data_IF_528531710652
#
_entry.id   IF_528531710652
#
_cell.length_a   1.000
_cell.length_b   1.000
_cell.length_c   1.000
_cell.angle_alpha   90.00
_cell.angle_beta   90.00
_cell.angle_gamma   90.00
#
_symmetry.space_group_name_H-M   'P 1'
#
loop_
_entity.id
_entity.type
_entity.pdbx_description
1 polymer ?
#
# COMPACT_ATOMS: atom_id res chain seq x y z
N UNK A 1 21.53 -24.75 11.58
CA UNK A 1 21.69 -24.88 10.25
C UNK A 1 22.03 -23.47 9.59
N UNK A 2 22.96 -23.09 8.66
CA UNK A 2 22.97 -22.21 7.82
C UNK A 2 22.43 -21.97 6.65
N UNK A 3 21.74 -21.32 6.23
CA UNK A 3 20.83 -20.99 4.54
C UNK A 3 21.38 -19.94 3.92
N UNK A 4 21.86 -20.55 2.36
CA UNK A 4 22.39 -19.39 1.67
C UNK A 4 21.70 -19.09 0.34
N UNK A 5 21.16 -18.25 0.16
CA UNK A 5 20.89 -18.17 -1.42
C UNK A 5 21.86 -17.55 -2.26
N UNK A 6 22.88 -18.01 -2.69
CA UNK A 6 23.79 -17.37 -3.93
C UNK A 6 23.47 -17.21 -5.41
N UNK A 7 22.18 -16.25 -5.65
CA UNK A 7 21.21 -16.01 -6.51
C UNK A 7 21.48 -17.50 -7.66
N UNK A 8 21.44 -18.38 -7.55
CA UNK A 8 21.43 -19.60 -8.44
C UNK A 8 21.16 -21.18 -7.12
N UNK A 9 19.80 -21.13 -6.51
CA UNK A 9 19.18 -22.05 -5.54
C UNK A 9 19.48 -21.64 -4.15
N UNK A 10 19.37 -22.68 -3.39
CA UNK A 10 19.46 -23.07 -1.80
C UNK A 10 20.38 -23.38 -1.58
N UNK A 11 21.30 -23.21 -0.83
CA UNK A 11 22.10 -24.07 0.09
C UNK A 11 21.69 -24.11 1.50
N UNK A 12 22.22 -25.59 2.14
CA UNK A 12 22.22 -25.58 3.51
C UNK A 12 23.17 -26.17 3.69
N UNK A 13 24.10 -25.76 4.82
CA UNK A 13 25.19 -26.22 5.70
C UNK A 13 24.53 -27.06 7.15
N UNK A 14 24.83 -28.12 7.37
CA UNK A 14 24.58 -28.98 8.92
C UNK A 14 25.20 -27.77 9.83
N UNK A 15 25.00 -28.01 11.21
CA UNK A 15 25.87 -27.62 11.93
C UNK A 15 26.83 -28.58 12.42
N UNK A 16 28.74 -27.53 12.28
CA UNK A 16 29.78 -28.33 12.39
C UNK A 16 29.89 -29.02 10.95
N UNK A 17 29.40 -28.38 10.38
CA UNK A 17 29.86 -28.91 8.69
C UNK A 17 30.65 -27.75 8.13
N UNK A 18 31.47 -27.63 7.00
CA UNK A 18 32.20 -26.73 6.66
C UNK A 18 31.72 -26.40 5.03
N UNK A 19 31.38 -27.14 4.67
CA UNK A 19 30.37 -27.45 3.49
C UNK A 19 28.56 -27.81 3.02
N UNK A 20 28.44 -26.45 2.00
CA UNK A 20 27.25 -26.29 1.89
C UNK A 20 26.53 -27.26 0.79
N UNK A 21 25.17 -27.46 0.68
CA UNK A 21 24.93 -28.93 0.16
C UNK A 21 24.00 -28.29 -0.60
N UNK A 22 23.62 -28.37 -1.98
CA UNK A 22 22.57 -27.45 -2.55
C UNK A 22 21.18 -28.06 -2.60
N UNK A 23 20.02 -27.46 -2.12
CA UNK A 23 18.76 -28.54 -1.82
C UNK A 23 18.01 -28.33 -3.07
N UNK A 24 17.68 -29.34 -4.09
CA UNK A 24 17.95 -29.89 -5.25
C UNK A 24 16.16 -29.68 -5.45
N UNK A 25 15.62 -29.78 -4.49
CA UNK A 25 13.83 -29.28 -4.79
C UNK A 25 13.69 -27.86 -5.09
N UNK A 26 14.46 -27.04 -4.37
CA UNK A 26 13.91 -25.77 -4.86
C UNK A 26 14.72 -25.05 -6.48
N UNK A 27 15.42 -26.31 -6.86
CA UNK A 27 16.48 -26.00 -8.12
C UNK A 27 16.68 -24.91 -8.12
N UNK A 28 17.33 -24.08 -9.28
CA UNK A 28 17.86 -22.80 -9.78
C UNK A 28 16.95 -21.68 -10.05
N UNK A 29 16.84 -21.45 -9.04
CA UNK A 29 15.90 -19.87 -8.61
C UNK A 29 16.75 -19.07 -8.28
N UNK A 30 16.61 -17.93 -8.63
CA UNK A 30 17.24 -16.75 -8.04
C UNK A 30 16.37 -15.95 -6.96
N UNK A 31 16.96 -16.49 -5.69
CA UNK A 31 16.86 -16.29 -4.04
C UNK A 31 17.10 -14.82 -4.02
N UNK A 32 16.04 -14.41 -3.14
CA UNK A 32 16.00 -12.75 -3.28
C UNK A 32 15.84 -12.62 -1.98
N UNK A 33 15.58 -13.12 -1.12
CA UNK A 33 15.14 -12.99 0.41
C UNK A 33 14.85 -14.34 1.13
N UNK A 34 15.31 -14.62 2.37
CA UNK A 34 15.21 -15.98 2.76
C UNK A 34 14.75 -15.73 4.52
N UNK A 35 14.01 -15.86 4.98
CA UNK A 35 13.07 -16.14 6.13
C UNK A 35 13.17 -17.11 6.86
N UNK A 36 13.49 -17.26 8.05
CA UNK A 36 13.29 -18.85 9.29
C UNK A 36 12.04 -18.12 10.13
N UNK A 37 11.12 -18.38 9.83
CA UNK A 37 9.84 -17.89 10.83
C UNK A 37 9.58 -18.77 12.15
N UNK A 38 9.17 -18.52 13.51
CA UNK A 38 9.20 -18.80 14.39
C UNK A 38 8.51 -20.03 14.73
N UNK A 39 8.17 -20.64 13.90
CA UNK A 39 7.60 -22.61 13.80
C UNK A 39 9.07 -23.23 13.57
N UNK A 40 10.37 -22.37 12.67
CA UNK A 40 11.31 -23.06 12.20
C UNK A 40 10.54 -23.18 10.68
N UNK A 41 10.13 -22.87 10.38
CA UNK A 41 9.62 -23.08 8.53
C UNK A 41 10.51 -22.05 7.78
N UNK A 42 11.48 -21.96 6.82
CA UNK A 42 12.32 -21.63 5.74
C UNK A 42 10.92 -20.92 4.96
N UNK A 43 11.13 -19.82 4.69
CA UNK A 43 10.78 -19.54 3.30
C UNK A 43 11.35 -18.42 2.69
N UNK A 44 10.97 -18.42 1.14
CA UNK A 44 12.59 -18.05 0.48
C UNK A 44 11.65 -17.30 -0.83
N UNK A 45 12.17 -15.74 -0.82
CA UNK A 45 11.29 -15.36 -1.90
C UNK A 45 12.23 -15.36 -3.16
N UNK A 46 11.87 -15.61 -4.62
CA UNK A 46 12.41 -15.54 -5.54
C UNK A 46 11.84 -14.28 -6.65
N UNK A 47 12.89 -13.89 -7.15
CA UNK A 47 12.40 -13.44 -8.72
C UNK A 47 12.46 -14.20 -10.16
N UNK A 48 10.99 -14.33 -9.93
CA UNK A 48 10.34 -14.87 -11.51
C UNK A 48 9.73 -16.23 -11.08
N UNK A 49 9.78 -17.29 -9.72
CA UNK A 49 9.36 -18.59 -9.44
C UNK A 49 8.41 -18.21 -7.72
N UNK A 50 8.21 -17.22 -7.58
CA UNK A 50 7.14 -16.84 -6.50
C UNK A 50 7.78 -17.36 -5.01
N UNK A 51 7.16 -17.84 -3.89
CA UNK A 51 7.57 -18.03 -3.05
C UNK A 51 7.59 -19.87 -2.76
N UNK A 52 8.54 -20.20 -1.89
CA UNK A 52 8.80 -21.78 -1.42
C UNK A 52 8.53 -21.65 0.28
N UNK A 53 7.93 -22.31 0.43
CA UNK A 53 8.09 -23.04 2.11
C UNK A 53 8.51 -24.33 2.37
N UNK A 54 10.03 -24.25 2.76
CA UNK A 54 10.42 -25.39 3.07
C UNK A 54 10.47 -25.81 5.04
N UNK A 55 9.80 -26.89 5.18
CA UNK A 55 9.98 -27.77 6.76
C UNK A 55 11.14 -28.44 6.75
N UNK A 56 12.14 -27.71 7.30
CA UNK A 56 13.25 -28.88 7.94
C UNK A 56 13.65 -29.60 8.40
N UNK A 57 12.33 -29.89 9.01
CA UNK A 57 11.90 -30.91 10.30
C UNK A 57 11.66 -32.33 9.33
N UNK A 58 10.75 -31.82 8.24
CA UNK A 58 10.14 -33.13 7.73
C UNK A 58 10.73 -33.21 6.25
N UNK A 59 11.82 -32.27 5.66
CA UNK A 59 12.23 -32.57 4.58
C UNK A 59 11.16 -31.92 3.96
N UNK A 60 10.47 -30.64 3.52
CA UNK A 60 9.76 -30.75 3.26
C UNK A 60 9.46 -29.64 2.16
N UNK A 61 8.89 -29.67 0.73
CA UNK A 61 8.93 -27.86 0.05
C UNK A 61 8.30 -28.29 -0.67
N UNK A 62 6.99 -26.51 -0.34
CA UNK A 62 5.93 -25.99 -1.06
C UNK A 62 6.56 -24.92 -1.92
N UNK A 63 6.09 -25.02 -3.04
CA UNK A 63 6.25 -23.71 -3.94
C UNK A 63 4.69 -22.97 -3.99
N UNK A 64 5.00 -21.84 -3.95
CA UNK A 64 3.35 -21.03 -4.47
C UNK A 64 4.16 -20.10 -5.59
N UNK A 65 2.96 -20.10 -6.39
CA UNK A 65 3.65 -19.31 -7.46
C UNK A 65 2.20 -18.60 -8.03
N UNK A 66 2.12 -17.44 -8.75
CA UNK A 66 0.63 -16.62 -9.37
C UNK A 66 0.36 -17.52 -10.19
N UNK A 67 -1.08 -17.62 -10.27
CA UNK A 67 -2.16 -18.34 -11.47
C UNK A 67 -2.99 -17.76 -12.17
N UNK A 68 -2.79 -17.38 -13.21
CA UNK A 68 -3.74 -16.37 -13.92
C UNK A 68 -5.20 -16.97 -13.41
N UNK A 69 -6.39 -16.45 -13.40
CA UNK A 69 -7.46 -16.77 -13.37
C UNK A 69 -7.68 -17.59 -11.89
N UNK A 70 -6.60 -17.95 -10.71
CA UNK A 70 -6.58 -18.38 -9.54
C UNK A 70 -7.10 -17.29 -8.69
N UNK A 71 -8.29 -16.89 -7.84
CA UNK A 71 -8.17 -15.97 -6.91
C UNK A 71 -7.53 -16.61 -5.71
N UNK A 72 -6.77 -15.67 -4.99
CA UNK A 72 -5.82 -15.67 -3.72
C UNK A 72 -4.89 -17.05 -4.23
N UNK A 73 -4.50 -16.96 -4.84
CA UNK A 73 -3.13 -17.16 -5.39
C UNK A 73 -2.39 -15.78 -4.77
N UNK A 74 -0.82 -16.78 -5.25
CA UNK A 74 0.47 -15.05 -4.82
C UNK A 74 -0.03 -14.39 -5.97
N UNK A 75 0.42 -12.78 -5.89
CA UNK A 75 -0.31 -11.89 -6.79
C UNK A 75 1.03 -11.74 -7.65
N UNK A 76 2.48 -12.10 -7.47
CA UNK A 76 3.12 -12.07 -8.08
C UNK A 76 4.41 -13.36 -8.29
N UNK A 77 5.03 -13.33 -9.46
CA UNK A 77 6.29 -14.72 -9.36
C UNK A 77 7.60 -14.06 -8.49
N UNK A 78 7.32 -12.42 -8.75
CA UNK A 78 8.69 -11.73 -8.56
C UNK A 78 8.48 -11.48 -6.69
N UNK A 79 9.21 -11.88 -6.00
CA UNK A 79 9.15 -11.92 -4.54
C UNK A 79 10.35 -10.69 -4.38
N UNK A 80 9.82 -9.68 -3.52
CA UNK A 80 11.50 -9.38 -3.15
C UNK A 80 11.68 -8.92 -1.51
N UNK A 81 10.64 -9.49 -0.78
CA UNK A 81 11.16 -9.60 0.07
C UNK A 81 9.86 -10.40 1.15
N UNK A 82 10.62 -10.87 2.82
CA UNK A 82 9.69 -11.28 3.46
C UNK A 82 9.51 -11.12 4.48
N UNK A 83 8.72 -11.23 5.72
CA UNK A 83 8.63 -10.59 7.03
C UNK A 83 7.63 -11.39 7.58
N UNK A 84 7.61 -12.11 8.60
CA UNK A 84 6.97 -12.16 10.23
C UNK A 84 6.69 -11.02 10.89
N UNK A 85 5.32 -10.66 10.48
CA UNK A 85 4.77 -9.61 11.98
C UNK A 85 5.02 -10.23 13.57
N UNK A 86 4.35 -9.20 14.31
CA UNK A 86 4.20 -9.61 15.57
C UNK A 86 3.55 -10.59 16.16
N UNK A 87 1.81 -10.55 15.16
CA UNK A 87 1.07 -11.83 15.58
C UNK A 87 1.02 -12.83 14.34
N UNK A 88 2.63 -12.91 13.93
CA UNK A 88 3.10 -14.28 13.23
C UNK A 88 2.20 -14.87 12.07
N UNK A 89 1.96 -13.44 11.17
CA UNK A 89 1.45 -13.72 9.74
C UNK A 89 2.26 -13.82 8.99
N UNK A 90 2.90 -14.47 8.04
CA UNK A 90 3.63 -14.17 7.03
C UNK A 90 3.26 -13.18 6.06
N UNK A 91 4.21 -12.16 5.58
CA UNK A 91 3.78 -10.87 4.65
C UNK A 91 5.10 -10.99 3.72
N UNK A 92 4.72 -10.85 2.45
CA UNK A 92 5.29 -10.71 0.90
C UNK A 92 5.37 -9.80 0.69
N UNK A 93 6.68 -9.02 -0.23
CA UNK A 93 6.52 -8.03 -0.60
C UNK A 93 6.45 -7.88 -2.11
N UNK A 94 5.86 -7.15 -3.37
CA UNK A 94 6.04 -7.92 -5.10
C UNK A 94 6.34 -7.11 -5.66
N UNK A 95 7.01 -7.60 -6.75
CA UNK A 95 7.24 -6.84 -8.04
C UNK A 95 5.94 -6.78 -8.96
N UNK A 96 5.37 -5.84 -9.08
CA UNK A 96 3.77 -6.21 -9.34
C UNK A 96 3.00 -6.32 -8.95
N UNK A 97 2.55 -6.42 -7.91
CA UNK A 97 1.18 -7.41 -6.94
C UNK A 97 0.99 -6.68 -6.25
N UNK A 98 1.45 -5.56 -5.16
CA UNK A 98 1.59 -4.88 -3.83
C UNK A 98 2.27 -6.01 -2.83
N UNK A 99 1.47 -6.16 -2.05
CA UNK A 99 1.73 -7.21 -0.47
C UNK A 99 0.81 -8.41 -0.66
N UNK A 100 1.14 -9.51 -0.22
CA UNK A 100 0.85 -10.42 0.31
C UNK A 100 0.43 -11.34 1.51
N UNK A 101 -0.05 -11.62 2.10
CA UNK A 101 -0.34 -12.30 3.71
C UNK A 101 -1.29 -13.61 3.27
N UNK A 102 0.49 -14.85 3.63
CA UNK A 102 -0.04 -15.90 3.66
C UNK A 102 -1.43 -16.06 4.62
N UNK A 103 -2.09 -17.08 4.39
CA UNK A 103 -3.25 -17.75 4.87
C UNK A 103 -3.18 -18.67 5.87
N UNK A 104 -2.55 -19.76 6.56
CA UNK A 104 -2.22 -20.50 6.85
C UNK A 104 -3.08 -21.97 6.87
N UNK A 105 -4.73 -21.21 7.64
CA UNK A 105 -5.58 -22.25 7.35
C UNK A 105 -6.57 -22.86 6.12
N UNK A 106 -6.19 -21.67 5.11
CA UNK A 106 -7.08 -22.03 4.02
C UNK A 106 -5.83 -22.44 2.86
N UNK A 107 -4.21 -22.41 3.31
CA UNK A 107 -2.59 -22.62 2.33
C UNK A 107 -3.00 -21.84 1.10
N UNK A 108 -3.20 -20.47 1.17
CA UNK A 108 -3.62 -18.90 0.25
C UNK A 108 -3.19 -17.78 0.47
N UNK A 109 -3.08 -16.92 0.12
CA UNK A 109 -3.09 -15.65 -0.19
C UNK A 109 -3.67 -14.68 -0.03
N UNK A 110 -3.60 -13.82 0.79
CA UNK A 110 -4.86 -12.39 0.28
C UNK A 110 -3.85 -11.64 -0.14
N UNK A 111 -4.06 -10.93 -1.13
CA UNK A 111 -3.48 -9.70 -1.73
C UNK A 111 -4.01 -8.18 -1.60
N UNK A 112 -2.87 -6.99 -1.15
CA UNK A 112 -3.24 -6.10 -1.04
C UNK A 112 -2.57 -5.41 -2.38
N UNK A 113 -3.26 -4.47 -3.35
CA UNK A 113 -2.80 -3.65 -4.49
C UNK A 113 -3.04 -2.38 -4.45
N UNK A 114 -2.93 -1.68 -5.66
CA UNK A 114 -3.77 -0.24 -6.09
C UNK A 114 -5.14 -0.66 -5.40
N UNK A 115 -6.15 -1.78 -6.20
CA UNK A 115 -7.50 -1.65 -6.09
C UNK A 115 -7.60 -1.38 -4.66
N UNK A 116 -6.83 -1.78 -3.53
CA UNK A 116 -7.19 -1.54 -2.21
C UNK A 116 -6.11 -0.30 -1.32
N UNK A 117 -6.16 0.36 -2.26
CA UNK A 117 -5.19 2.16 -1.77
C UNK A 117 -4.39 2.31 -1.86
N UNK A 118 -3.52 1.08 -2.67
CA UNK A 118 -1.60 1.56 -2.54
C UNK A 118 -1.36 2.67 -3.23
N UNK A 119 -0.25 3.28 -3.53
CA UNK A 119 -0.02 3.69 -4.33
C UNK A 119 0.38 3.18 -5.70
N UNK A 120 1.37 2.20 -5.59
CA UNK A 120 2.24 1.29 -6.34
C UNK A 120 1.74 -0.10 -6.14
N UNK A 121 1.60 -0.65 -7.15
CA UNK A 121 1.89 -2.51 -7.19
C UNK A 121 2.95 -2.77 -6.84
N UNK A 122 4.14 -2.35 -6.90
CA UNK A 122 5.61 -2.52 -6.22
C UNK A 122 5.75 -2.30 -4.95
N UNK A 123 6.16 -3.37 -4.16
CA UNK A 123 6.36 -2.96 -2.65
C UNK A 123 7.51 -3.47 -2.37
N UNK A 124 8.47 -3.11 -1.79
CA UNK A 124 9.97 -3.71 -1.20
C UNK A 124 9.74 -3.72 0.09
N UNK A 125 11.21 -3.64 1.24
CA UNK A 125 11.07 -4.46 2.33
C UNK A 125 10.06 -3.54 2.91
N UNK A 126 9.29 -5.13 3.93
CA UNK A 126 8.27 -4.52 4.66
C UNK A 126 9.21 -3.99 6.33
N UNK A 127 8.78 -3.73 7.05
CA UNK A 127 8.33 -3.12 8.81
C UNK A 127 7.53 -3.17 9.30
N UNK A 128 7.93 -3.78 10.71
CA UNK A 128 6.01 -3.37 11.06
C UNK A 128 6.49 -2.30 12.77
N UNK A 129 5.91 -1.53 12.74
CA UNK A 129 5.90 -0.72 13.81
C UNK A 129 5.11 -1.40 15.24
N UNK A 130 5.79 -0.49 16.50
CA UNK A 130 5.07 -1.21 17.78
C UNK A 130 3.37 -0.98 17.75
N UNK A 131 3.55 -0.40 16.86
CA UNK A 131 1.76 -0.61 16.73
C UNK A 131 0.70 -1.91 15.56
N UNK A 132 1.88 -2.12 15.09
CA UNK A 132 1.15 -3.03 14.15
C UNK A 132 1.13 -2.86 12.61
N UNK A 133 1.28 -1.53 12.46
CA UNK A 133 1.08 -1.54 11.07
C UNK A 133 2.54 -1.53 10.35
N UNK A 134 1.91 -2.07 9.49
CA UNK A 134 2.97 -2.14 8.10
C UNK A 134 3.89 -0.96 7.17
N UNK A 135 5.12 -0.71 7.58
CA UNK A 135 5.75 0.16 6.61
C UNK A 135 6.30 -0.35 4.94
N UNK A 136 6.79 0.19 3.77
CA UNK A 136 7.30 -0.52 3.21
C UNK A 136 7.48 0.52 1.83
N UNK A 137 8.87 0.63 1.24
CA UNK A 137 8.76 1.60 0.56
C UNK A 137 7.71 1.12 -0.71
N UNK A 138 7.89 1.94 -1.97
CA UNK A 138 7.28 1.75 -3.47
C UNK A 138 8.26 2.66 -4.15
N UNK A 139 7.75 2.86 -5.70
CA UNK A 139 7.80 3.45 -6.69
C UNK A 139 7.38 4.87 -6.33
N UNK A 140 6.57 4.92 -5.73
CA UNK A 140 5.22 6.60 -5.72
C UNK A 140 5.50 6.59 -4.06
N UNK A 141 6.28 6.41 -3.05
CA UNK A 141 5.85 7.27 -1.97
C UNK A 141 6.29 5.64 -0.83
N UNK A 142 6.62 5.92 0.51
CA UNK A 142 6.55 5.20 1.38
C UNK A 142 5.27 5.22 1.72
N UNK A 143 5.22 3.97 2.19
CA UNK A 143 3.79 3.52 2.59
C UNK A 143 3.43 2.83 4.00
N UNK A 144 2.35 3.55 5.05
CA UNK A 144 2.29 3.14 5.99
C UNK A 144 0.57 2.65 6.03
N UNK A 145 0.66 0.96 6.30
CA UNK A 145 -0.64 0.24 5.91
C UNK A 145 -0.93 -0.26 7.32
N UNK A 146 -2.41 -0.36 7.52
CA UNK A 146 -2.73 -1.08 8.93
C UNK A 146 -3.43 -2.46 8.52
N UNK A 147 -2.94 -3.91 8.93
CA UNK A 147 -3.45 -4.69 8.26
C UNK A 147 -5.11 -5.46 8.73
N UNK A 148 -4.96 -4.43 10.25
CA UNK A 148 -6.52 -4.57 10.39
C UNK A 148 -7.83 -3.91 10.26
N UNK A 149 -7.52 -2.59 9.84
CA UNK A 149 -8.87 -1.26 9.33
C UNK A 149 -8.58 -1.20 7.92
N UNK A 150 -7.33 -1.98 7.06
CA UNK A 150 -6.91 -1.41 5.54
C UNK A 150 -6.65 -0.51 5.36
N UNK A 151 -6.11 0.72 6.25
CA UNK A 151 -5.97 2.06 5.89
C UNK A 151 -5.37 1.77 5.66
N UNK A 152 -4.40 2.72 4.28
CA UNK A 152 -3.21 3.25 3.97
C UNK A 152 -2.71 4.71 3.98
N UNK A 153 -1.67 5.05 4.14
CA UNK A 153 -0.99 6.34 4.12
C UNK A 153 -0.03 6.69 3.56
N UNK A 154 0.32 7.17 2.82
CA UNK A 154 1.29 7.58 1.78
C UNK A 154 1.99 8.85 1.87
N UNK A 155 2.98 8.47 2.07
CA UNK A 155 4.13 9.80 1.98
C UNK A 155 4.89 10.07 1.35
N UNK A 156 5.30 11.20 0.63
CA UNK A 156 6.02 11.40 -0.80
C UNK A 156 6.82 12.71 -0.31
N UNK A 157 7.41 12.73 -1.41
CA UNK A 157 8.44 14.25 -1.21
C UNK A 157 8.04 15.27 -0.88
N UNK A 158 6.57 15.97 -1.00
CA UNK A 158 5.60 17.02 -0.63
C UNK A 158 5.39 16.81 1.16
N UNK A 159 5.73 15.40 1.76
CA UNK A 159 5.51 15.31 3.13
C UNK A 159 7.16 15.48 3.64
N UNK A 160 8.19 15.69 2.87
CA UNK A 160 9.47 15.83 3.19
C UNK A 160 10.31 14.36 3.06
N UNK A 161 9.87 13.96 2.30
CA UNK A 161 10.93 12.76 1.94
C UNK A 161 11.98 13.40 0.91
N UNK A 162 13.09 12.76 0.61
CA UNK A 162 14.03 13.11 0.03
C UNK A 162 13.20 12.73 -1.73
N UNK A 163 13.20 12.06 -1.87
CA UNK A 163 12.15 11.51 -3.26
C UNK A 163 11.62 10.30 -3.18
N UNK A 164 10.12 9.85 -4.22
CA UNK A 164 9.35 8.72 -3.92
C UNK A 164 9.44 7.33 -4.35
N UNK A 165 10.58 7.26 -4.89
CA UNK A 165 11.25 5.90 -4.91
C UNK A 165 12.10 5.26 -4.06
N UNK A 166 11.92 4.17 -3.73
CA UNK A 166 12.54 3.04 -2.99
C UNK A 166 13.49 2.06 -3.88
N UNK A 167 14.50 1.22 -3.06
CA UNK A 167 14.88 0.24 -3.77
C UNK A 167 14.90 -0.71 -3.13
N UNK A 168 15.29 -2.12 -3.71
CA UNK A 168 15.26 -3.58 -2.96
C UNK A 168 15.98 -3.41 -1.46
N UNK A 169 15.76 -4.62 -0.85
CA UNK A 169 17.11 -4.79 0.26
C UNK A 169 17.41 -3.81 1.43
N UNK A 170 16.65 -2.35 1.00
CA UNK A 170 16.90 -0.99 1.75
C UNK A 170 16.07 -0.54 2.49
N UNK A 171 15.53 -1.40 3.61
CA UNK A 171 15.55 -0.94 4.92
C UNK A 171 15.16 -1.64 6.10
N UNK A 172 15.77 -1.24 7.52
CA UNK A 172 15.61 -1.52 8.40
C UNK A 172 15.23 -1.13 9.60
N UNK A 173 15.12 -1.85 10.30
CA UNK A 173 14.50 -1.09 11.83
C UNK A 173 15.52 -1.35 13.11
N UNK A 174 16.17 -0.65 13.49
CA UNK A 174 17.00 -0.20 14.51
C UNK A 174 16.91 -0.75 15.68
N UNK A 175 17.78 -0.96 16.62
CA UNK A 175 17.49 -1.47 18.15
C UNK A 175 16.83 -0.28 18.60
N UNK A 176 16.88 0.88 18.53
CA UNK A 176 16.23 1.78 19.01
C UNK A 176 15.01 2.85 18.64
N UNK A 177 14.11 1.29 17.93
CA UNK A 177 12.57 1.72 17.27
C UNK A 177 13.12 2.62 15.97
N UNK A 178 14.07 3.06 15.64
CA UNK A 178 14.11 3.78 14.22
C UNK A 178 14.27 3.20 12.91
N UNK A 179 13.50 3.49 11.98
CA UNK A 179 13.23 3.06 10.86
C UNK A 179 14.79 3.60 10.10
N UNK A 180 14.61 3.01 8.96
CA UNK A 180 15.78 3.48 7.92
C UNK A 180 14.80 3.07 6.68
N UNK A 181 15.01 3.51 5.30
CA UNK A 181 14.61 3.46 4.31
C UNK A 181 15.23 4.10 2.88
N UNK A 182 16.29 3.21 1.94
CA UNK A 182 16.98 3.53 1.33
C UNK A 182 16.08 3.67 0.08
N UNK A 183 16.27 4.66 -0.51
CA UNK A 183 16.17 5.21 -1.57
C UNK A 183 16.56 5.92 -2.65
N UNK A 184 16.06 5.83 -3.97
CA UNK A 184 17.11 6.59 -5.22
C UNK A 184 17.80 8.03 -4.69
N UNK A 185 17.47 8.51 -4.38
CA UNK A 185 17.71 9.79 -3.88
C UNK A 185 18.41 9.92 -2.20
N UNK A 186 18.67 8.72 -1.95
CA UNK A 186 19.16 8.83 -0.16
C UNK A 186 18.65 8.04 0.57
N UNK A 187 19.28 8.16 1.61
CA UNK A 187 18.47 7.56 3.40
C UNK A 187 17.44 8.31 3.86
N UNK A 188 16.24 7.16 4.43
CA UNK A 188 15.31 8.19 5.15
C UNK A 188 15.74 7.55 6.53
N UNK A 189 15.78 8.19 7.55
CA UNK A 189 15.59 7.74 8.80
C UNK A 189 14.90 8.82 9.82
N UNK A 190 13.58 7.78 10.46
CA UNK A 190 12.08 8.65 10.92
C UNK A 190 12.29 7.13 12.65
N UNK A 191 11.45 8.13 13.25
CA UNK A 191 10.92 7.34 14.14
C UNK A 191 9.63 7.03 13.89
N UNK A 192 8.55 5.84 13.64
CA UNK A 192 7.49 5.35 13.99
C UNK A 192 6.53 5.68 15.02
N UNK A 193 6.72 6.24 15.70
CA UNK A 193 6.18 6.48 16.61
C UNK A 193 5.37 7.85 17.03
N UNK A 194 6.58 8.60 16.25
CA UNK A 194 5.86 9.60 16.35
C UNK A 194 4.78 10.24 15.44
N UNK A 195 3.69 10.64 16.46
CA UNK A 195 2.30 10.90 16.12
C UNK A 195 2.37 12.09 15.31
N UNK A 196 1.71 12.29 14.22
CA UNK A 196 1.28 13.50 13.83
C UNK A 196 0.35 14.06 14.42
N UNK A 197 0.83 15.00 14.85
CA UNK A 197 -0.23 16.17 14.95
C UNK A 197 -1.88 15.95 14.39
N UNK A 198 -2.91 15.16 14.87
CA UNK A 198 -4.11 15.11 14.55
C UNK A 198 -4.28 16.95 13.46
N UNK A 199 -4.39 17.06 12.54
CA UNK A 199 -4.62 18.63 12.20
C UNK A 199 -5.75 18.30 11.85
N UNK A 200 -6.77 19.74 12.14
CA UNK A 200 -8.37 19.21 12.09
C UNK A 200 -8.46 19.34 11.02
N UNK A 201 -9.22 18.87 10.15
CA UNK A 201 -9.76 18.87 8.85
C UNK A 201 -10.07 20.01 8.32
N UNK A 202 -9.53 20.67 7.05
CA UNK A 202 -9.75 22.18 6.48
C UNK A 202 -11.18 22.15 6.07
N UNK A 203 -12.12 23.16 6.48
CA UNK A 203 -13.35 23.06 5.99
C UNK A 203 -13.35 22.75 4.56
N UNK A 204 -14.13 22.12 3.82
CA UNK A 204 -14.88 22.23 2.96
C UNK A 204 -15.28 23.05 1.84
N UNK A 205 -15.79 24.03 1.30
CA UNK A 205 -16.80 24.56 0.44
C UNK A 205 -17.01 24.26 -0.81
N UNK A 206 -18.45 24.56 -1.10
CA UNK A 206 -19.30 24.26 -2.66
C UNK A 206 -18.65 25.56 -3.10
N UNK A 207 -17.36 25.92 -3.79
CA UNK A 207 -16.69 26.99 -4.72
C UNK A 207 -17.17 27.71 -6.11
N UNK A 208 -17.96 26.83 -6.73
CA UNK A 208 -18.77 27.13 -7.95
C UNK A 208 -20.25 25.92 -7.65
N UNK A 209 -20.89 26.82 -8.98
CA UNK A 209 -22.66 26.30 -8.98
C UNK A 209 -22.56 26.17 -10.66
N UNK A 210 -23.34 25.38 -11.32
CA UNK A 210 -23.19 25.31 -12.89
C UNK A 210 -24.38 24.55 -13.08
N UNK A 211 -25.29 25.21 -13.82
CA UNK A 211 -26.45 24.32 -14.47
C UNK A 211 -26.04 24.21 -16.05
N UNK A 212 -25.82 22.98 -16.58
CA UNK A 212 -26.05 22.63 -18.18
C UNK A 212 -24.77 23.13 -18.66
N UNK A 213 -23.78 22.61 -17.55
CA UNK A 213 -22.00 23.43 -17.45
C UNK A 213 -21.53 24.67 -17.70
N UNK A 214 -22.78 25.34 -17.66
CA UNK A 214 -22.79 27.06 -17.39
C UNK A 214 -22.83 27.73 -16.11
N UNK A 215 -21.64 28.37 -15.54
CA UNK A 215 -21.29 29.07 -14.29
C UNK A 215 -22.73 29.56 -13.94
N UNK A 216 -23.07 29.88 -13.11
CA UNK A 216 -24.21 30.00 -12.51
C UNK A 216 -23.85 31.51 -11.22
N UNK A 217 -24.10 32.34 -10.76
CA UNK A 217 -23.52 33.30 -10.14
C UNK A 217 -24.74 34.13 -9.77
N UNK A 218 -24.75 35.44 -8.96
CA UNK A 218 -25.73 36.06 -8.18
C UNK A 218 -26.06 36.99 -9.64
N UNK A 219 -25.27 37.55 -10.17
CA UNK A 219 -25.51 38.27 -11.51
C UNK A 219 -25.55 37.69 -12.56
N UNK A 220 -26.15 36.38 -12.75
CA UNK A 220 -26.58 35.32 -13.79
C UNK A 220 -28.18 36.04 -13.95
N UNK A 221 -28.32 36.49 -15.26
CA UNK A 221 -29.95 36.55 -15.72
C UNK A 221 -31.00 35.52 -14.96
N UNK A 222 -31.65 35.57 -14.63
CA UNK A 222 -32.91 34.74 -13.99
C UNK A 222 -31.91 33.55 -12.65
N UNK A 223 -30.83 34.17 -11.96
CA UNK A 223 -30.13 33.15 -11.19
C UNK A 223 -31.00 32.88 -9.92
N UNK A 224 -31.01 31.18 -9.71
CA UNK A 224 -31.54 30.84 -8.44
C UNK A 224 -30.69 31.27 -7.16
N UNK A 225 -29.25 31.59 -7.13
CA UNK A 225 -28.78 32.45 -6.28
C UNK A 225 -28.76 33.73 -5.56
N UNK A 226 -29.27 33.70 -4.76
CA UNK A 226 -30.01 34.99 -4.01
C UNK A 226 -28.00 35.69 -3.70
N UNK A 227 -27.54 34.85 -3.08
CA UNK A 227 -26.16 35.10 -2.83
C UNK A 227 -25.13 34.11 -2.96
N UNK A 228 -24.21 34.74 -2.64
CA UNK A 228 -22.93 33.75 -3.36
C UNK A 228 -22.83 32.08 -2.87
N UNK A 229 -22.67 31.65 -3.57
CA UNK A 229 -22.86 30.00 -2.97
C UNK A 229 -21.96 29.52 -1.87
N UNK A 230 -21.32 29.94 -1.86
CA UNK A 230 -20.50 29.39 -0.14
C UNK A 230 -21.17 29.81 0.79
N UNK A 231 -22.24 30.47 0.76
CA UNK A 231 -23.26 31.02 1.94
C UNK A 231 -24.35 30.74 1.13
N UNK A 232 -24.92 29.94 0.36
CA UNK A 232 -26.48 29.08 -0.03
C UNK A 232 -26.43 28.30 0.52
N UNK A 233 -27.23 28.03 1.46
CA UNK A 233 -28.27 26.65 1.98
C UNK A 233 -28.71 26.15 1.04
N UNK A 234 -29.52 27.01 0.50
CA UNK A 234 -30.60 26.47 -0.21
C UNK A 234 -30.92 27.40 -1.82
N UNK A 235 -31.17 25.82 -2.81
CA UNK A 235 -31.27 26.45 -4.15
C UNK A 235 -32.53 25.91 -4.69
N UNK A 236 -33.60 26.58 -5.01
CA UNK A 236 -34.83 26.03 -5.79
C UNK A 236 -34.17 26.23 -7.33
N UNK A 237 -34.49 25.40 -7.52
CA UNK A 237 -34.55 25.06 -9.49
C UNK A 237 -35.87 24.12 -10.08
N UNK A 238 -36.02 24.73 -11.14
CA UNK A 238 -37.44 24.15 -11.96
C UNK A 238 -36.65 23.07 -12.14
N UNK A 239 -38.07 22.29 -12.75
CA UNK A 239 -37.65 20.53 -12.99
C UNK A 239 -36.68 20.19 -14.16
N UNK A 240 -36.92 21.52 -15.37
CA UNK A 240 -36.18 21.03 -16.28
C UNK A 240 -34.61 21.81 -16.16
N UNK A 241 -34.18 22.34 -15.22
CA UNK A 241 -32.72 23.04 -14.91
C UNK A 241 -32.22 21.46 -14.06
N UNK A 242 -32.29 19.90 -14.37
CA UNK A 242 -31.88 18.72 -13.64
C UNK A 242 -30.24 18.57 -13.78
N UNK A 243 -29.35 19.06 -15.18
CA UNK A 243 -28.50 18.88 -14.94
C UNK A 243 -27.58 20.01 -14.49
N UNK A 244 -26.88 19.83 -12.86
CA UNK A 244 -26.26 20.52 -11.99
C UNK A 244 -24.99 19.84 -11.74
N UNK A 245 -24.28 21.22 -11.46
CA UNK A 245 -22.57 20.64 -11.14
C UNK A 245 -21.92 21.28 -10.36
N UNK A 246 -21.31 20.82 -9.03
CA UNK A 246 -20.53 21.76 -8.24
C UNK A 246 -19.22 21.53 -8.02
N UNK A 247 -18.23 22.61 -8.12
CA UNK A 247 -16.98 22.48 -7.67
C UNK A 247 -17.21 22.54 -6.09
N UNK A 248 -16.09 22.43 -5.55
CA UNK A 248 -15.57 21.96 -4.02
C UNK A 248 -13.90 22.18 -4.18
N UNK A 249 -14.23 23.29 -3.02
CA UNK A 249 -12.54 23.60 -2.59
C UNK A 249 -12.20 23.13 -1.36
N UNK A 250 -11.17 22.56 -0.45
CA UNK A 250 -10.91 22.57 0.35
C UNK A 250 -9.90 23.79 0.49
N UNK A 251 -10.01 24.32 1.54
CA UNK A 251 -8.82 25.50 2.24
C UNK A 251 -7.46 24.93 2.96
N UNK A 252 -7.19 24.43 2.41
CA UNK A 252 -5.83 23.31 2.97
C UNK A 252 -4.32 23.75 2.58
N UNK A 253 -3.30 24.25 3.34
CA UNK A 253 -2.13 24.65 2.88
C UNK A 253 -0.75 23.77 2.53
N UNK A 254 -2.05 22.23 3.01
CA UNK A 254 -1.43 21.12 2.62
C UNK A 254 -1.56 20.96 1.06
N UNK A 255 -0.81 19.90 0.54
CA UNK A 255 -0.93 19.79 -1.27
C UNK A 255 -2.48 19.12 -1.54
N UNK A 256 -2.68 20.04 -2.50
CA UNK A 256 -4.17 19.83 -2.82
C UNK A 256 -4.16 18.26 -3.98
N UNK A 257 -3.03 17.56 -4.76
CA UNK A 257 -3.49 16.84 -5.35
C UNK A 257 -2.88 15.15 -4.34
N UNK A 258 -3.42 15.23 -3.17
CA UNK A 258 -3.53 14.18 -2.29
C UNK A 258 -4.82 13.84 -1.67
N UNK A 259 -5.89 14.90 -2.51
CA UNK A 259 -7.28 15.36 -1.38
C UNK A 259 -8.20 14.27 -2.61
N UNK A 260 -9.00 13.22 -1.52
CA UNK A 260 -9.79 12.52 -2.05
C UNK A 260 -11.21 13.47 -1.82
N UNK A 261 -12.15 13.30 -2.86
CA UNK A 261 -13.12 13.89 -2.31
C UNK A 261 -14.19 12.66 -2.77
N UNK A 262 -15.52 12.89 -1.57
CA UNK A 262 -16.68 12.33 -1.64
C UNK A 262 -17.67 12.75 -1.66
N UNK A 263 -18.78 12.34 -2.24
CA UNK A 263 -19.95 12.87 -2.09
C UNK A 263 -20.76 12.13 -2.21
N UNK A 264 -22.31 12.14 -1.55
CA UNK A 264 -23.79 11.72 -1.35
C UNK A 264 -24.69 12.48 -1.43
N UNK A 265 -25.55 12.40 -2.26
CA UNK A 265 -26.97 12.83 -2.75
C UNK A 265 -28.31 12.26 -2.30
N UNK A 266 -27.99 12.74 -0.80
CA UNK A 266 -29.95 12.42 -0.37
C UNK A 266 -31.09 12.76 -0.59
N UNK A 267 -32.33 11.82 -1.37
CA UNK A 267 -32.44 9.95 -1.07
C UNK A 267 -31.89 9.79 -2.46
N UNK A 268 -31.00 10.23 -3.63
CA UNK A 268 -30.70 8.91 -4.68
C UNK A 268 -29.48 8.32 -4.44
N UNK A 269 -28.47 8.80 -3.31
CA UNK A 269 -27.57 8.07 -3.16
C UNK A 269 -27.43 7.20 -2.00
N UNK A 270 -27.19 5.67 -1.83
CA UNK A 270 -27.32 5.04 -0.73
C UNK A 270 -25.61 5.06 -0.62
N UNK A 271 -25.05 4.81 -0.62
CA UNK A 271 -23.47 5.13 -0.49
C UNK A 271 -22.85 6.12 -0.80
N UNK A 272 -21.62 6.85 -0.22
CA UNK A 272 -20.30 7.41 -0.28
C UNK A 272 -19.92 7.62 -1.83
N UNK A 273 -19.92 8.42 -3.26
CA UNK A 273 -19.87 8.29 -4.15
C UNK A 273 -18.63 9.26 -4.24
N UNK A 274 -17.09 8.31 -5.17
CA UNK A 274 -15.91 9.03 -4.92
C UNK A 274 -16.15 10.25 -5.86
N UNK A 275 -15.44 11.76 -6.12
CA UNK A 275 -15.61 12.43 -7.28
C UNK A 275 -14.18 12.05 -8.07
N UNK A 276 -14.93 12.33 -9.15
CA UNK A 276 -13.79 11.82 -10.79
C UNK A 276 -12.65 12.39 -10.85
N UNK A 277 -12.91 13.91 -10.39
CA UNK A 277 -11.48 14.63 -10.54
C UNK A 277 -11.95 15.40 -9.11
N UNK A 278 -10.20 16.72 -8.94
CA UNK A 278 -10.62 17.59 -7.96
C UNK A 278 -11.15 19.02 -8.24
N UNK A 279 -11.83 18.24 -9.37
CA UNK A 279 -12.75 20.13 -9.88
C UNK A 279 -14.06 19.12 -9.77
#
# INVERSE_FOLDING_TARGET
RTWIGPGWGLYVSQPKERKFHRVEEVGYNWVFDIMEARDGTIWLATMGNGVWKCDPKNNSYKNYSYKEGVDNSLSSNSVSSIMQDSKGNIWFSTDRGGICRYNEAQDNFTTFSIEDGLPDDVAYNILEDDAGNLWFGTNKGLVKFNPESGDVRVFTNKDGLLGNQFNYQSALKAQDGRFYFGGVDGLIAFDPTVQEEEKPLPPVYISKFSIYNKEVTVHTPESPLKQCIVHTDEIVLPYDQANISFDVALLSYSTAESNQYYYRMEPLDRDWVRAASNQ
#
